data_IF_261002326873
#
_entry.id   IF_261002326873
#
_cell.length_a   1.000
_cell.length_b   1.000
_cell.length_c   1.000
_cell.angle_alpha   90.00
_cell.angle_beta   90.00
_cell.angle_gamma   90.00
#
_symmetry.space_group_name_H-M   'P 1'
#
loop_
_entity.id
_entity.type
_entity.pdbx_description
1 polymer ?
#
# COMPACT_ATOMS: atom_id res chain seq x y z
N UNK A 1 17.29 -11.14 -9.26
CA UNK A 1 16.72 -11.87 -8.35
C UNK A 1 17.10 -11.62 -6.78
N UNK A 2 15.97 -11.45 -5.88
CA UNK A 2 16.19 -11.53 -4.39
C UNK A 2 15.37 -12.37 -3.56
N UNK A 3 15.85 -12.95 -2.94
CA UNK A 3 15.01 -13.76 -1.51
C UNK A 3 14.41 -12.85 -0.86
N UNK A 4 13.16 -13.00 -0.04
CA UNK A 4 12.76 -12.56 1.07
C UNK A 4 11.91 -13.82 2.18
N UNK A 5 11.75 -13.94 2.52
CA UNK A 5 11.21 -15.06 3.73
C UNK A 5 11.09 -15.79 2.97
N UNK A 6 11.94 -16.77 2.52
CA UNK A 6 12.52 -18.22 1.87
C UNK A 6 11.93 -18.17 0.58
N UNK A 7 11.09 -17.22 -0.36
CA UNK A 7 10.92 -17.11 -1.80
C UNK A 7 11.45 -15.82 -2.49
N UNK A 8 11.81 -16.11 -3.73
CA UNK A 8 12.57 -15.70 -4.86
C UNK A 8 11.64 -14.95 -5.79
N UNK A 9 11.95 -13.98 -5.70
CA UNK A 9 11.14 -12.61 -6.96
C UNK A 9 12.33 -11.81 -7.73
N UNK A 10 11.85 -12.25 -9.12
CA UNK A 10 12.66 -11.14 -10.09
C UNK A 10 12.38 -9.87 -9.60
N UNK A 11 13.78 -8.96 -10.09
CA UNK A 11 13.51 -7.67 -10.55
C UNK A 11 12.75 -7.35 -11.31
N UNK A 12 12.03 -5.87 -10.86
CA UNK A 12 11.34 -5.71 -12.09
C UNK A 12 11.83 -4.98 -13.84
N UNK A 13 11.35 -5.61 -14.29
CA UNK A 13 12.09 -4.73 -15.88
C UNK A 13 11.72 -3.93 -16.96
N UNK A 14 10.30 -3.54 -16.29
CA UNK A 14 9.07 -3.32 -16.43
C UNK A 14 8.44 -1.99 -15.07
N UNK A 15 8.38 -0.99 -15.42
CA UNK A 15 7.36 -0.34 -13.90
C UNK A 15 6.48 -1.37 -13.64
N UNK A 16 6.20 -1.78 -12.41
CA UNK A 16 5.17 -2.56 -12.39
C UNK A 16 4.49 -1.98 -10.65
N UNK A 17 3.00 -1.86 -10.79
CA UNK A 17 2.39 -1.01 -10.02
C UNK A 17 1.13 -2.07 -9.51
N UNK A 18 1.49 -2.03 -8.23
CA UNK A 18 0.90 -3.34 -7.14
C UNK A 18 -0.29 -2.04 -6.13
N UNK A 19 -1.55 -2.72 -6.99
CA UNK A 19 -2.79 -1.53 -6.07
C UNK A 19 -3.63 -2.64 -5.48
N UNK A 20 -3.45 -1.93 -3.88
CA UNK A 20 -4.26 -2.59 -3.15
C UNK A 20 -5.65 -1.95 -3.00
N UNK A 21 -6.99 -2.46 -3.49
CA UNK A 21 -8.04 -1.80 -2.95
C UNK A 21 -8.30 -2.30 -1.89
N UNK A 22 -8.14 -1.36 -0.62
CA UNK A 22 -9.10 -1.73 0.69
C UNK A 22 -10.30 -1.77 0.73
N UNK A 23 -10.89 -2.93 1.15
CA UNK A 23 -12.58 -3.60 1.47
C UNK A 23 -13.14 -3.59 0.36
N UNK A 24 -12.85 -3.76 -1.12
CA UNK A 24 -13.40 -3.60 -2.43
C UNK A 24 -13.75 -5.65 -2.46
N UNK A 25 -15.14 -5.29 -2.43
CA UNK A 25 -15.52 -6.86 -2.72
C UNK A 25 -15.92 -7.33 -4.50
N UNK A 26 -15.71 -8.29 -4.59
CA UNK A 26 -15.75 -8.53 -5.85
C UNK A 26 -17.13 -7.95 -6.60
N UNK A 27 -18.44 -7.95 -5.66
CA UNK A 27 -19.28 -7.63 -6.56
C UNK A 27 -19.17 -5.76 -6.74
N UNK A 28 -18.48 -5.23 -5.78
CA UNK A 28 -18.35 -4.09 -6.67
C UNK A 28 -17.55 -3.72 -7.86
N UNK A 29 -17.03 -4.53 -8.28
CA UNK A 29 -15.77 -4.47 -9.74
C UNK A 29 -17.08 -5.26 -10.70
N UNK A 30 -18.21 -6.13 -9.85
CA UNK A 30 -18.91 -6.44 -11.22
C UNK A 30 -19.88 -5.45 -11.68
N UNK A 31 -20.96 -4.78 -10.17
CA UNK A 31 -21.60 -3.78 -10.65
C UNK A 31 -20.67 -2.58 -11.76
N UNK A 32 -19.58 -2.17 -11.17
CA UNK A 32 -18.78 -1.16 -11.80
C UNK A 32 -18.62 -1.24 -13.40
N UNK A 33 -18.42 -2.83 -13.12
CA UNK A 33 -17.72 -3.10 -15.08
C UNK A 33 -19.20 -3.06 -15.55
N UNK A 34 -20.47 -3.61 -15.43
CA UNK A 34 -22.23 -3.73 -15.70
C UNK A 34 -22.78 -2.44 -15.94
N UNK A 35 -22.14 -1.23 -15.21
CA UNK A 35 -22.60 0.30 -15.23
C UNK A 35 -21.60 0.84 -16.39
N UNK A 36 -20.46 0.42 -16.87
CA UNK A 36 -19.31 0.94 -17.56
C UNK A 36 -18.54 2.08 -16.79
N UNK A 37 -18.35 2.11 -15.72
CA UNK A 37 -18.06 3.15 -15.06
C UNK A 37 -16.20 2.76 -14.73
N UNK A 38 -15.94 2.11 -15.25
CA UNK A 38 -14.21 0.84 -14.82
C UNK A 38 -14.12 0.25 -16.69
N UNK A 39 -13.73 0.91 -17.46
CA UNK A 39 -14.04 0.16 -18.68
C UNK A 39 -12.02 0.04 -19.01
N UNK A 40 -11.57 -0.22 -18.09
CA UNK A 40 -9.82 -0.23 -18.50
C UNK A 40 -9.92 -1.67 -17.29
N UNK A 41 -10.42 -1.88 -16.51
CA UNK A 41 -10.36 -2.36 -15.22
C UNK A 41 -11.28 -3.72 -16.34
N UNK A 42 -12.49 -3.52 -17.02
CA UNK A 42 -13.38 -4.62 -17.71
C UNK A 42 -12.46 -4.93 -19.08
N UNK A 43 -11.69 -4.17 -19.43
CA UNK A 43 -10.79 -4.72 -20.44
C UNK A 43 -9.28 -5.84 -19.74
N UNK A 44 -9.23 -5.44 -18.84
CA UNK A 44 -7.63 -6.08 -17.63
C UNK A 44 -8.48 -7.67 -17.47
N UNK A 45 -9.95 -7.24 -17.06
CA UNK A 45 -10.37 -8.74 -16.36
C UNK A 45 -10.52 -10.12 -17.77
N UNK A 46 -10.80 -9.11 -18.97
CA UNK A 46 -11.07 -9.89 -20.09
C UNK A 46 -9.40 -10.62 -20.54
N UNK A 47 -8.50 -10.22 -20.47
CA UNK A 47 -7.17 -10.23 -20.98
C UNK A 47 -6.10 -10.44 -20.14
N UNK A 48 -5.76 -10.15 -18.98
CA UNK A 48 -5.38 -10.55 -17.75
C UNK A 48 -5.67 -12.09 -17.12
N UNK A 49 -5.40 -11.82 -15.57
CA UNK A 49 -5.63 -13.18 -14.89
C UNK A 49 -6.27 -12.61 -13.87
N UNK A 50 -7.09 -13.31 -13.75
CA UNK A 50 -8.23 -13.33 -12.16
C UNK A 50 -8.04 -14.49 -11.08
N UNK A 51 -8.00 -14.15 -9.92
CA UNK A 51 -7.45 -15.03 -9.16
C UNK A 51 -8.27 -14.88 -7.74
N UNK A 52 -9.09 -15.48 -7.14
CA UNK A 52 -9.74 -15.93 -5.68
C UNK A 52 -8.64 -15.56 -4.58
N UNK A 53 -8.48 -15.11 -3.78
CA UNK A 53 -7.76 -15.73 -2.45
C UNK A 53 -8.27 -15.50 -1.33
N UNK A 54 -7.96 -16.33 -0.23
CA UNK A 54 -8.86 -15.57 0.90
C UNK A 54 -7.72 -14.81 1.47
N UNK A 55 -8.52 -13.72 2.53
CA UNK A 55 -7.43 -12.67 3.05
C UNK A 55 -7.43 -13.52 4.64
N UNK A 56 -6.53 -12.75 4.89
CA UNK A 56 -6.10 -13.13 6.84
C UNK A 56 -7.02 -12.66 7.64
N UNK A 57 -6.96 -14.00 8.53
CA UNK A 57 -8.63 -13.58 9.80
C UNK A 57 -7.57 -13.25 11.01
N UNK A 58 -7.95 -12.00 11.50
CA UNK A 58 -8.60 -11.06 10.95
C UNK A 58 -8.25 -10.10 9.66
N UNK A 59 -9.44 -10.48 9.19
CA UNK A 59 -9.44 -9.29 7.57
C UNK A 59 -9.15 -7.95 7.82
N UNK A 60 -8.55 -7.86 8.56
CA UNK A 60 -7.65 -5.66 8.98
C UNK A 60 -6.41 -5.69 7.68
N UNK A 61 -6.90 -3.87 7.87
CA UNK A 61 -5.87 -3.46 6.70
C UNK A 61 -4.51 -3.78 6.69
N UNK A 62 -3.85 -3.67 8.33
CA UNK A 62 -2.28 -3.96 8.10
C UNK A 62 -1.61 -5.18 8.33
N UNK A 63 -2.78 -6.18 8.53
CA UNK A 63 -2.11 -7.99 8.80
C UNK A 63 -2.15 -8.35 7.24
N UNK A 64 -3.13 -7.98 6.07
CA UNK A 64 -3.73 -8.49 5.23
C UNK A 64 -2.22 -7.58 4.34
N UNK A 65 -2.04 -6.18 4.37
CA UNK A 65 -0.73 -5.36 3.36
C UNK A 65 0.13 -6.04 3.63
N UNK A 66 0.55 -6.48 4.75
CA UNK A 66 2.04 -7.19 5.50
C UNK A 66 1.75 -8.22 4.87
N UNK A 67 1.11 -9.30 4.68
CA UNK A 67 0.94 -10.48 4.41
C UNK A 67 1.29 -10.35 2.71
N UNK A 68 0.74 -9.66 2.03
CA UNK A 68 1.19 -9.25 0.81
C UNK A 68 2.72 -8.96 0.38
N UNK A 69 3.09 -7.61 1.21
CA UNK A 69 4.53 -7.27 0.96
C UNK A 69 5.61 -7.84 1.63
N UNK A 70 5.16 -8.82 2.51
CA UNK A 70 6.10 -9.85 3.23
C UNK A 70 6.21 -11.12 2.89
N UNK A 71 4.94 -11.47 1.72
CA UNK A 71 4.86 -13.07 1.35
C UNK A 71 5.07 -14.36 2.58
N UNK A 72 4.29 -13.97 3.56
CA UNK A 72 4.22 -14.95 4.57
C UNK A 72 2.78 -14.61 5.54
N UNK A 73 2.22 -14.94 6.35
CA UNK A 73 1.56 -14.86 7.05
C UNK A 73 1.71 -14.11 8.54
N UNK A 74 0.73 -13.45 9.01
CA UNK A 74 0.90 -12.83 10.67
C UNK A 74 1.11 -13.89 11.40
N UNK A 75 1.42 -15.06 11.41
CA UNK A 75 2.43 -15.65 12.47
C UNK A 75 3.47 -15.78 12.30
N UNK A 76 4.27 -15.01 10.84
CA UNK A 76 5.45 -14.88 10.64
C UNK A 76 6.08 -13.53 10.70
N UNK A 77 5.41 -12.96 10.21
CA UNK A 77 5.33 -11.62 10.32
C UNK A 77 4.93 -10.54 11.08
N UNK A 78 4.49 -10.92 12.23
CA UNK A 78 3.90 -10.37 13.89
C UNK A 78 2.71 -9.42 13.67
N UNK A 79 2.76 -8.73 12.92
CA UNK A 79 1.12 -8.09 12.56
C UNK A 79 0.01 -8.43 12.21
N UNK A 80 -0.77 -8.99 13.19
CA UNK A 80 -2.04 -9.82 13.28
C UNK A 80 -3.42 -9.09 13.94
N UNK A 81 -3.60 -7.87 14.00
CA UNK A 81 -4.43 -6.90 14.25
C UNK A 81 -4.37 -5.62 14.45
N UNK A 82 -5.24 -5.03 15.01
CA UNK A 82 -4.82 -3.55 15.09
C UNK A 82 -4.44 -3.23 16.56
N UNK A 83 -4.19 -3.97 17.57
CA UNK A 83 -4.19 -3.57 18.53
C UNK A 83 -3.30 -5.54 18.95
N UNK A 84 -2.32 -5.25 20.17
CA UNK A 84 -2.04 -6.54 20.86
C UNK A 84 -1.99 -5.81 22.31
N UNK A 85 -2.16 -6.87 23.26
CA UNK A 85 -1.84 -6.89 24.65
C UNK A 85 0.00 -6.80 25.11
N UNK A 86 0.15 -5.32 25.44
CA UNK A 86 1.62 -5.94 25.46
C UNK A 86 2.51 -5.82 27.02
N UNK A 87 2.45 -6.95 27.01
CA UNK A 87 2.66 -8.11 28.28
C UNK A 87 3.90 -7.06 28.99
N UNK A 88 4.91 -6.77 28.96
CA UNK A 88 5.78 -6.01 29.58
C UNK A 88 5.32 -4.42 30.12
N UNK A 89 4.55 -4.20 29.45
CA UNK A 89 3.57 -2.43 30.08
C UNK A 89 2.49 -2.85 30.43
N UNK A 90 2.07 -4.09 30.51
CA UNK A 90 0.66 -4.60 30.69
C UNK A 90 -0.63 -3.71 30.37
N UNK A 91 -0.30 -2.97 28.82
CA UNK A 91 -1.32 -2.30 28.44
C UNK A 91 -1.55 -2.61 27.05
N UNK A 92 -3.16 -2.34 26.17
CA UNK A 92 -3.42 -2.35 24.94
C UNK A 92 -2.05 -1.51 24.07
N UNK A 93 -1.35 -1.97 23.75
CA UNK A 93 -0.80 -0.73 22.29
C UNK A 93 -1.36 -0.74 20.79
N UNK A 94 -1.36 -0.61 20.00
CA UNK A 94 -1.92 -0.28 18.47
C UNK A 94 -0.29 -0.75 17.76
N UNK A 95 -1.20 -1.92 16.49
CA UNK A 95 0.20 -2.53 15.79
C UNK A 95 0.27 -1.66 14.74
N UNK A 96 0.86 -0.48 14.99
CA UNK A 96 1.66 0.30 13.85
C UNK A 96 2.66 1.06 14.04
N UNK A 97 3.48 0.72 15.15
CA UNK A 97 4.63 0.83 14.97
C UNK A 97 5.52 -0.55 14.49
N UNK A 98 6.48 -0.28 13.22
CA UNK A 98 7.58 -1.22 12.83
C UNK A 98 8.35 -2.41 13.86
N UNK A 99 8.29 -1.71 14.94
CA UNK A 99 9.56 -2.76 16.19
C UNK A 99 8.43 -3.78 16.19
N UNK A 100 6.94 -3.80 15.90
CA UNK A 100 6.11 -5.16 15.79
C UNK A 100 6.69 -6.39 14.60
N UNK A 101 6.96 -5.54 13.65
CA UNK A 101 6.89 -6.30 12.48
C UNK A 101 8.52 -6.84 12.48
N UNK A 102 8.68 -8.25 12.14
CA UNK A 102 9.38 -9.33 12.20
C UNK A 102 9.88 -10.14 10.98
N UNK A 103 9.49 -9.63 10.30
CA UNK A 103 9.82 -9.86 8.66
C UNK A 103 10.14 -8.91 7.82
N UNK A 104 10.84 -8.94 7.00
CA UNK A 104 11.24 -7.97 5.79
C UNK A 104 10.26 -7.87 4.75
N UNK A 105 9.68 -6.38 4.37
CA UNK A 105 9.42 -6.51 3.26
C UNK A 105 10.33 -6.69 1.90
N UNK A 106 9.09 -7.14 0.77
CA UNK A 106 9.77 -7.56 -0.17
C UNK A 106 9.98 -6.01 -1.35
N UNK A 107 9.65 -4.67 -0.17
CA UNK A 107 9.37 -3.55 -0.70
C UNK A 107 11.05 -2.97 -0.62
N UNK A 108 11.24 -3.66 0.97
CA UNK A 108 12.69 -2.97 1.40
C UNK A 108 13.58 -3.67 0.44
N UNK A 109 13.28 -5.06 -0.06
CA UNK A 109 14.78 -5.73 -0.41
C UNK A 109 14.99 -5.25 -1.89
N UNK A 110 13.69 -5.24 -2.50
CA UNK A 110 13.74 -4.32 -4.08
C UNK A 110 14.62 -3.30 -4.02
N UNK A 111 14.05 -2.31 -2.69
CA UNK A 111 15.12 -0.92 -2.83
C UNK A 111 16.64 -1.29 -2.44
N UNK A 112 16.84 -2.26 -1.77
CA UNK A 112 18.24 -2.54 -1.38
C UNK A 112 19.27 -3.14 -2.72
N UNK A 113 18.04 -4.17 -3.69
CA UNK A 113 18.50 -4.73 -5.13
C UNK A 113 18.78 -3.29 -6.05
N UNK A 114 18.45 -2.03 -5.35
CA UNK A 114 18.97 -1.14 -6.58
C UNK A 114 17.56 -0.82 -7.48
N UNK A 115 16.34 -1.16 -6.82
CA UNK A 115 15.36 -0.98 -7.71
C UNK A 115 14.55 0.58 -7.34
N UNK A 116 13.46 1.49 -8.05
CA UNK A 116 13.35 2.17 -7.50
C UNK A 116 12.26 2.04 -6.50
N UNK A 117 11.53 2.24 -5.64
CA UNK A 117 10.48 2.04 -5.34
C UNK A 117 9.64 2.98 -4.65
N UNK A 118 8.22 3.51 -4.81
CA UNK A 118 7.56 4.11 -4.02
C UNK A 118 6.60 3.38 -3.56
N UNK A 119 5.97 4.07 -2.19
CA UNK A 119 4.77 3.37 -1.62
C UNK A 119 3.99 4.63 -1.34
N UNK A 120 2.83 4.36 -1.46
CA UNK A 120 1.82 5.41 -1.57
C UNK A 120 0.60 5.03 -0.60
N UNK A 121 0.57 5.53 0.49
CA UNK A 121 -0.77 4.55 1.37
C UNK A 121 -1.76 5.75 1.61
N UNK A 122 -3.49 5.87 1.66
CA UNK A 122 -3.79 6.67 2.09
C UNK A 122 -3.85 7.17 3.97
N UNK A 123 -4.02 5.83 4.41
CA UNK A 123 -3.60 6.64 6.03
C UNK A 123 -1.72 6.34 6.23
N UNK A 124 -1.76 7.37 7.54
CA UNK A 124 -0.23 7.12 7.95
C UNK A 124 0.08 5.88 8.51
N UNK A 125 -0.46 5.44 9.25
CA UNK A 125 -0.38 4.15 9.75
C UNK A 125 0.29 2.95 9.20
N UNK A 126 -0.24 2.59 8.24
CA UNK A 126 0.08 1.90 7.03
C UNK A 126 1.09 1.99 6.42
N UNK A 127 1.46 3.35 6.30
CA UNK A 127 2.53 4.17 5.59
C UNK A 127 4.20 3.37 6.34
N UNK A 128 4.29 3.64 7.55
CA UNK A 128 4.87 3.25 8.45
C UNK A 128 5.24 1.76 8.42
N UNK A 129 4.47 1.24 8.35
CA UNK A 129 4.81 -0.17 8.33
C UNK A 129 5.13 -0.82 7.18
N UNK A 130 4.82 -0.29 6.11
CA UNK A 130 5.22 -0.68 4.65
C UNK A 130 6.50 -0.05 4.13
N UNK A 131 6.59 1.31 4.48
CA UNK A 131 7.85 1.60 4.45
C UNK A 131 9.70 0.94 5.30
N UNK A 132 8.75 0.22 6.70
CA UNK A 132 10.33 0.08 7.04
C UNK A 132 11.57 -0.68 6.56
N UNK A 133 12.50 -0.40 6.77
CA UNK A 133 13.74 -0.34 6.15
C UNK A 133 14.22 -0.29 4.45
N UNK A 134 12.49 0.46 4.22
CA UNK A 134 12.89 0.88 2.45
C UNK A 134 13.17 2.37 2.65
N UNK A 135 14.48 2.44 1.64
CA UNK A 135 14.86 3.54 0.92
C UNK A 135 14.15 3.68 -0.61
N UNK A 136 14.26 4.62 -0.87
CA UNK A 136 12.76 5.20 -1.90
C UNK A 136 11.45 6.32 -1.66
N UNK A 137 10.77 6.48 -2.37
CA UNK A 137 9.72 7.18 -1.59
C UNK A 137 8.66 6.22 -1.25
N UNK A 138 8.27 7.02 0.18
CA UNK A 138 7.40 6.29 0.98
C UNK A 138 6.47 7.44 1.77
N UNK A 139 5.38 8.06 1.52
CA UNK A 139 4.43 9.24 1.94
C UNK A 139 2.92 8.19 2.19
N UNK A 140 2.19 9.35 2.67
CA UNK A 140 0.59 9.35 2.96
C UNK A 140 -0.20 10.35 2.08
N UNK A 141 -1.41 10.17 1.88
CA UNK A 141 -2.56 11.03 1.51
C UNK A 141 -2.68 12.30 2.53
N UNK A 142 -3.08 11.03 3.72
CA UNK A 142 -3.60 11.58 5.10
C UNK A 142 -2.69 12.74 5.86
N UNK A 143 -1.28 12.88 5.44
CA UNK A 143 -0.23 13.88 5.69
C UNK A 143 0.69 14.09 4.17
N UNK A 144 0.16 14.40 2.98
CA UNK A 144 1.18 14.81 2.22
C UNK A 144 1.68 15.88 1.87
N UNK A 145 1.03 17.22 2.97
CA UNK A 145 1.56 18.44 3.41
C UNK A 145 2.53 18.28 4.15
N UNK A 146 2.94 17.02 5.11
CA UNK A 146 3.81 16.99 6.13
C UNK A 146 5.04 15.80 5.57
N UNK A 147 5.38 15.66 4.13
CA UNK A 147 6.22 14.68 3.28
C UNK A 147 7.26 15.51 3.03
N UNK A 148 8.50 14.97 3.83
CA UNK A 148 9.85 15.90 3.16
C UNK A 148 10.89 14.67 2.32
N UNK A 149 11.45 15.32 1.58
CA UNK A 149 12.65 14.52 1.02
C UNK A 149 13.58 13.78 2.12
N UNK A 150 13.76 13.98 3.77
CA UNK A 150 14.57 13.55 4.43
C UNK A 150 13.85 11.89 4.42
N UNK A 151 12.86 12.18 5.56
CA UNK A 151 12.33 11.33 5.94
C UNK A 151 10.82 9.92 4.69
N UNK A 152 10.81 11.04 3.80
CA UNK A 152 9.85 10.39 2.84
C UNK A 152 10.50 9.98 1.41
N UNK A 153 11.42 10.58 0.88
CA UNK A 153 12.12 10.38 0.05
C UNK A 153 11.36 11.56 -0.51
N UNK A 154 10.42 12.22 -0.94
CA UNK A 154 9.46 13.33 -1.38
C UNK A 154 9.09 14.78 -0.93
N UNK A 155 8.83 15.61 -0.89
CA UNK A 155 8.37 16.99 -0.79
C UNK A 155 7.83 17.57 -1.60
N UNK A 156 6.74 18.38 -1.39
CA UNK A 156 6.00 19.54 -2.10
C UNK A 156 4.83 18.36 -2.71
N UNK A 157 4.69 17.45 -1.85
CA UNK A 157 3.21 16.57 -2.72
C UNK A 157 2.13 17.03 -3.33
N UNK A 158 1.65 18.31 -2.17
CA UNK A 158 0.07 19.06 -2.32
C UNK A 158 0.46 19.55 -3.84
N UNK A 159 1.08 20.07 -4.00
CA UNK A 159 1.79 20.89 -4.94
C UNK A 159 1.81 20.19 -6.42
N UNK A 160 3.01 19.54 -5.97
CA UNK A 160 2.81 18.46 -7.36
C UNK A 160 1.75 17.44 -7.90
N UNK A 161 0.88 17.11 -6.52
CA UNK A 161 -0.58 16.11 -7.02
C UNK A 161 -1.25 17.44 -7.65
N UNK A 162 -1.64 18.89 -6.93
CA UNK A 162 -2.13 19.48 -7.67
C UNK A 162 -4.06 19.43 -6.50
N UNK A 163 -4.22 18.76 -5.77
CA UNK A 163 -4.92 18.33 -4.83
C UNK A 163 -4.72 18.67 -3.40
N UNK A 164 -5.10 19.11 -2.88
CA UNK A 164 -5.49 19.82 -1.24
C UNK A 164 -5.14 18.18 -0.47
N UNK A 165 -4.93 18.36 0.40
CA UNK A 165 -5.02 17.16 1.25
C UNK A 165 -6.59 16.83 1.73
N UNK A 166 -6.50 15.69 1.55
CA UNK A 166 -8.52 15.27 1.38
C UNK A 166 -8.59 14.93 2.89
N UNK A 167 -9.62 14.92 3.55
CA UNK A 167 -10.55 14.47 4.70
C UNK A 167 -10.25 12.80 5.17
N UNK A 168 -9.49 12.13 6.07
CA UNK A 168 -9.61 10.98 6.28
C UNK A 168 -10.12 10.23 5.86
N UNK A 169 -11.88 10.39 5.82
CA UNK A 169 -13.13 9.83 6.00
C UNK A 169 -13.49 9.94 4.56
N UNK A 170 -12.51 10.27 3.46
CA UNK A 170 -13.76 10.77 2.37
C UNK A 170 -12.95 10.11 0.95
N UNK A 171 -14.38 9.93 -0.16
CA UNK A 171 -13.38 8.77 -1.28
C UNK A 171 -11.79 9.91 -1.98
N UNK A 172 -11.97 10.96 -1.56
CA UNK A 172 -10.79 12.19 -2.27
C UNK A 172 -9.43 11.24 -1.87
N UNK A 173 -9.49 10.60 -0.80
CA UNK A 173 -8.79 9.98 0.36
C UNK A 173 -7.63 9.21 -0.93
N UNK A 174 -8.87 8.30 -1.55
CA UNK A 174 -7.99 7.33 -2.27
C UNK A 174 -7.62 7.76 -3.54
N UNK A 175 -8.38 9.02 -3.90
CA UNK A 175 -8.30 9.77 -5.33
C UNK A 175 -7.10 10.41 -5.15
N UNK A 176 -6.60 10.99 -3.93
CA UNK A 176 -5.31 11.44 -4.32
C UNK A 176 -4.20 10.78 -4.33
N UNK A 177 -4.07 9.07 -3.63
CA UNK A 177 -3.08 8.10 -4.08
C UNK A 177 -3.33 7.75 -5.37
N UNK A 178 -3.97 7.49 -6.01
CA UNK A 178 -3.79 7.69 -7.34
C UNK A 178 -3.35 9.21 -8.39
N UNK A 179 -3.87 9.73 -7.61
CA UNK A 179 -3.57 11.27 -8.60
C UNK A 179 -2.13 11.17 -8.52
N UNK A 180 -1.09 11.20 -7.06
CA UNK A 180 -0.17 11.33 -6.98
C UNK A 180 1.02 9.69 -7.18
N UNK A 181 0.32 8.87 -7.43
CA UNK A 181 0.61 7.39 -8.53
C UNK A 181 1.10 7.74 -10.08
N UNK A 182 -0.11 8.73 -10.55
CA UNK A 182 -0.07 9.25 -11.76
C UNK A 182 0.91 9.98 -12.24
N UNK A 183 0.88 10.93 -10.77
CA UNK A 183 2.03 12.23 -10.81
C UNK A 183 3.44 11.76 -11.26
N UNK A 184 3.51 10.44 -10.25
CA UNK A 184 5.29 9.61 -10.31
C UNK A 184 5.22 9.09 -11.22
N UNK A 185 4.51 8.22 -11.75
CA UNK A 185 4.11 7.68 -13.41
C UNK A 185 4.79 8.48 -14.30
N UNK A 186 4.56 9.90 -14.34
CA UNK A 186 4.45 10.99 -15.30
C UNK A 186 6.06 11.50 -15.72
N UNK A 187 6.79 11.37 -15.00
CA UNK A 187 8.49 11.63 -14.50
C UNK A 187 9.23 10.46 -15.62
N UNK A 188 10.06 11.30 -15.94
CA UNK A 188 11.48 10.35 -16.64
C UNK A 188 11.55 9.54 -15.50
N UNK A 189 12.17 9.49 -14.30
CA UNK A 189 12.11 9.00 -13.28
C UNK A 189 11.25 8.13 -12.41
N UNK A 190 10.26 7.57 -13.64
CA UNK A 190 9.30 6.98 -12.81
C UNK A 190 9.81 5.65 -12.01
N UNK A 191 9.29 5.18 -10.39
CA UNK A 191 9.56 4.13 -10.22
C UNK A 191 9.83 3.06 -10.85
N UNK A 192 10.57 2.16 -10.76
CA UNK A 192 10.72 -0.02 -11.15
C UNK A 192 9.08 -0.31 -10.25
N UNK A 193 9.05 -0.15 -9.46
CA UNK A 193 7.78 -0.74 -8.37
C UNK A 193 7.29 0.08 -7.68
N UNK A 194 5.76 0.19 -7.82
CA UNK A 194 5.03 1.39 -6.89
C UNK A 194 4.01 0.59 -6.09
N UNK A 195 4.04 0.69 -4.98
CA UNK A 195 2.51 0.16 -3.88
C UNK A 195 1.87 0.96 -3.77
N UNK A 196 0.57 1.17 -4.56
CA UNK A 196 -0.67 2.10 -3.92
C UNK A 196 -1.51 1.39 -2.93
N UNK A 197 -2.03 1.61 -1.71
CA UNK A 197 -3.02 1.04 -1.15
C UNK A 197 -3.96 2.56 -0.44
N UNK A 198 -5.76 2.29 -1.09
CA UNK A 198 -6.38 2.65 -0.90
C UNK A 198 -7.33 2.90 1.02
N UNK A 199 -8.63 3.29 0.71
CA UNK A 199 -8.88 3.15 2.26
C UNK A 199 -10.05 2.54 1.85
N UNK A 200 -10.64 2.05 2.89
CA UNK A 200 -12.14 1.09 2.99
C UNK A 200 -13.50 2.45 2.91
N UNK A 201 -13.37 3.38 2.04
CA UNK A 201 -14.12 4.24 1.84
C UNK A 201 -15.61 3.88 2.45
N UNK A 202 -16.13 2.51 1.82
CA UNK A 202 -17.78 2.07 1.87
C UNK A 202 -18.09 1.88 3.43
N UNK A 203 -17.17 1.38 3.78
CA UNK A 203 -17.39 0.86 5.33
C UNK A 203 -17.37 1.68 5.95
N UNK A 204 -16.61 3.11 6.16
CA UNK A 204 -16.43 4.37 7.15
C UNK A 204 -17.67 5.19 6.77
N UNK A 205 -18.45 5.31 5.79
CA UNK A 205 -19.35 6.36 5.31
C UNK A 205 -20.82 5.51 5.36
N UNK A 206 -20.75 4.42 5.86
CA UNK A 206 -21.95 3.81 6.50
C UNK A 206 -22.10 3.29 7.46
#
# INVERSE_FOLDING_TARGET
MITVNGRNYALAHQPTVVVCVDGCEPDYIAQAVAHDHVPWLKEMLATGTVLVADCVIPSFTNPNNLSIVTGVPPSVHGICGNYLFDVATGTEVMMNDPKWLRAPTILAALADAGQSVAVITAKDKLRKLLGHGMKGICFSAEKADQATEDENGISQVVERVGMPVPSVYSAELSEFVFAAGVELMSHERRPDVMYLSTTDYVQHGH
#
